data_IF_528393731380
#
_entry.id   IF_528393731380
#
_cell.length_a   1.000
_cell.length_b   1.000
_cell.length_c   1.000
_cell.angle_alpha   90.00
_cell.angle_beta   90.00
_cell.angle_gamma   90.00
#
_symmetry.space_group_name_H-M   'P 1'
#
loop_
_entity.id
_entity.type
_entity.pdbx_description
1 polymer ?
#
# COMPACT_ATOMS: atom_id res chain seq x y z
N UNK A 1 28.18 -7.15 -15.30
CA UNK A 1 27.79 -6.01 -16.55
C UNK A 1 27.03 -5.31 -16.44
N UNK A 2 27.59 -3.86 -16.55
CA UNK A 2 26.48 -2.69 -16.82
C UNK A 2 25.79 -2.99 -17.84
N UNK A 3 24.44 -2.86 -17.99
CA UNK A 3 23.77 -2.74 -19.08
C UNK A 3 23.60 -1.45 -19.77
N UNK A 4 24.83 -0.77 -20.41
CA UNK A 4 24.78 0.30 -20.88
C UNK A 4 24.31 0.27 -22.60
N UNK A 5 23.36 0.91 -22.80
CA UNK A 5 22.71 1.17 -23.72
C UNK A 5 21.49 1.59 -24.25
N UNK A 6 20.83 2.61 -22.90
CA UNK A 6 19.73 3.02 -23.21
C UNK A 6 20.21 4.33 -22.97
N UNK A 7 19.65 5.32 -24.22
CA UNK A 7 19.68 6.78 -23.61
C UNK A 7 18.62 7.18 -22.62
N UNK A 8 18.61 7.77 -21.77
CA UNK A 8 18.28 8.40 -20.57
C UNK A 8 16.16 8.66 -21.17
N UNK A 9 15.43 8.20 -20.53
CA UNK A 9 13.84 8.20 -21.88
C UNK A 9 13.85 9.83 -21.40
N UNK A 10 14.05 11.49 -22.29
CA UNK A 10 13.71 12.27 -21.42
C UNK A 10 12.45 12.42 -20.71
N UNK A 11 12.51 13.16 -19.70
CA UNK A 11 11.11 13.81 -18.78
C UNK A 11 9.67 13.49 -19.02
N UNK A 12 9.28 12.86 -19.61
CA UNK A 12 8.04 12.92 -19.96
C UNK A 12 7.48 14.23 -19.14
N UNK A 13 6.53 14.68 -20.80
CA UNK A 13 5.54 16.26 -20.01
C UNK A 13 4.29 15.82 -19.69
N UNK A 14 3.46 16.10 -19.35
CA UNK A 14 2.69 16.14 -18.29
C UNK A 14 1.70 15.86 -19.45
N UNK A 15 1.38 16.69 -20.51
CA UNK A 15 0.10 16.61 -22.08
C UNK A 15 0.69 15.55 -22.37
N UNK A 16 1.80 14.60 -22.30
CA UNK A 16 2.18 13.24 -22.88
C UNK A 16 1.80 12.01 -22.10
N UNK A 17 0.90 12.20 -20.88
CA UNK A 17 0.62 11.40 -20.08
C UNK A 17 -0.62 11.04 -20.27
N UNK A 18 -1.45 10.02 -21.24
CA UNK A 18 -2.69 10.24 -21.75
C UNK A 18 -3.61 8.90 -21.40
N UNK A 19 -3.14 7.99 -20.23
CA UNK A 19 -4.07 7.44 -19.36
C UNK A 19 -3.45 7.47 -17.75
N UNK A 20 -3.81 7.25 -16.64
CA UNK A 20 -3.57 6.95 -15.23
C UNK A 20 -5.11 5.94 -14.74
N UNK A 21 -4.49 4.79 -13.71
CA UNK A 21 -5.25 4.31 -12.83
C UNK A 21 -4.87 4.64 -11.96
N UNK A 22 -6.01 5.12 -10.81
CA UNK A 22 -5.95 5.42 -9.23
C UNK A 22 -6.87 3.92 -8.82
N UNK A 23 -5.86 3.76 -7.70
CA UNK A 23 -6.34 2.85 -6.60
C UNK A 23 -6.26 2.95 -5.46
N UNK A 24 -7.38 2.73 -4.18
CA UNK A 24 -6.72 2.95 -2.93
C UNK A 24 -8.12 2.76 -2.43
N UNK A 25 -8.12 2.99 -1.39
CA UNK A 25 -9.32 2.24 -0.18
C UNK A 25 -10.54 3.53 -0.15
N UNK A 26 -11.28 3.27 0.23
CA UNK A 26 -12.81 3.84 -0.22
C UNK A 26 -12.95 4.96 0.10
N UNK A 27 -12.72 5.23 1.09
CA UNK A 27 -12.42 6.66 1.76
C UNK A 27 -11.29 7.67 0.85
N UNK A 28 -10.03 7.10 0.69
CA UNK A 28 -9.36 7.81 -0.16
C UNK A 28 -9.94 8.23 -1.34
N UNK A 29 -10.83 7.38 -2.21
CA UNK A 29 -11.27 7.68 -3.54
C UNK A 29 -12.46 8.31 -3.26
N UNK A 30 -13.27 8.50 -2.31
CA UNK A 30 -14.08 9.66 -2.06
C UNK A 30 -13.37 11.12 -2.13
N UNK A 31 -12.24 11.09 -1.02
CA UNK A 31 -11.86 11.83 -1.06
C UNK A 31 -11.22 12.42 -2.42
N UNK A 32 -10.07 11.81 -3.09
CA UNK A 32 -9.57 12.07 -3.76
C UNK A 32 -11.05 12.77 -5.17
N UNK A 33 -12.23 12.11 -5.47
CA UNK A 33 -13.05 12.57 -6.42
C UNK A 33 -14.02 13.66 -5.68
N UNK A 34 -13.89 14.62 -4.38
CA UNK A 34 -14.61 15.37 -3.94
C UNK A 34 -16.11 14.70 -3.45
N UNK A 35 -16.05 13.38 -3.22
CA UNK A 35 -17.54 12.39 -2.90
C UNK A 35 -17.47 13.04 -1.24
N UNK A 36 -18.68 13.58 -0.97
CA UNK A 36 -18.84 13.49 0.35
C UNK A 36 -18.45 12.11 1.28
N UNK A 37 -17.99 11.60 2.69
CA UNK A 37 -17.20 10.13 2.81
C UNK A 37 -18.15 9.75 4.08
N UNK A 38 -19.16 10.38 4.40
CA UNK A 38 -19.81 10.65 5.93
C UNK A 38 -20.33 8.90 5.91
N UNK A 39 -21.28 8.74 5.03
CA UNK A 39 -21.71 7.55 5.14
C UNK A 39 -20.79 5.97 5.48
N UNK A 40 -19.46 6.14 5.17
CA UNK A 40 -18.59 5.17 5.23
C UNK A 40 -18.60 4.30 6.22
N UNK A 41 -18.52 5.42 7.33
CA UNK A 41 -18.45 5.30 8.83
C UNK A 41 -19.76 4.84 9.93
N UNK A 42 -21.00 5.66 9.14
CA UNK A 42 -22.09 5.46 10.17
C UNK A 42 -22.93 4.31 9.87
N UNK A 43 -23.27 3.20 10.29
CA UNK A 43 -24.34 2.43 10.17
C UNK A 43 -25.21 2.43 9.53
N UNK A 44 -25.85 1.57 8.36
CA UNK A 44 -25.13 0.55 7.87
C UNK A 44 -23.54 0.29 6.72
N UNK A 45 -23.18 1.67 7.26
CA UNK A 45 -21.39 1.44 6.75
C UNK A 45 -21.52 1.59 4.98
N UNK A 46 -22.26 2.45 4.55
CA UNK A 46 -22.73 2.36 3.15
C UNK A 46 -21.12 3.02 2.32
N UNK A 47 -21.15 2.96 1.28
CA UNK A 47 -20.51 3.52 0.41
C UNK A 47 -20.97 4.33 -0.84
N UNK A 48 -20.86 5.69 -0.98
CA UNK A 48 -21.91 6.25 -2.04
C UNK A 48 -21.52 5.57 -3.38
N UNK A 49 -19.86 5.26 -3.98
CA UNK A 49 -19.60 4.51 -5.13
C UNK A 49 -18.76 3.73 -4.76
N UNK A 50 -18.87 2.15 -5.28
CA UNK A 50 -17.63 1.43 -6.00
C UNK A 50 -17.15 1.37 -6.68
N UNK A 51 -17.89 2.20 -7.77
CA UNK A 51 -17.46 1.47 -9.14
C UNK A 51 -17.56 3.15 -9.69
N UNK A 52 -16.08 3.56 -9.94
CA UNK A 52 -16.67 4.88 -10.72
C UNK A 52 -16.68 5.19 -12.55
N UNK A 53 -17.44 5.94 -12.87
CA UNK A 53 -17.02 5.77 -14.13
C UNK A 53 -15.59 6.02 -14.55
N UNK A 54 -15.28 6.13 -15.83
CA UNK A 54 -13.84 6.55 -16.33
C UNK A 54 -14.21 8.37 -16.39
N UNK A 55 -12.91 8.93 -16.25
CA UNK A 55 -12.83 10.21 -15.87
C UNK A 55 -11.82 10.70 -16.10
N UNK A 56 -11.42 11.99 -16.86
CA UNK A 56 -10.76 12.83 -17.50
C UNK A 56 -9.47 13.66 -16.58
N UNK A 57 -8.49 13.17 -16.83
CA UNK A 57 -7.08 14.20 -16.44
C UNK A 57 -7.81 15.72 -15.86
N UNK A 58 -8.61 16.27 -16.43
CA UNK A 58 -9.43 17.76 -16.27
C UNK A 58 -10.60 17.53 -15.35
N UNK A 59 -11.21 16.54 -15.04
CA UNK A 59 -12.38 16.51 -13.98
C UNK A 59 -11.29 16.06 -12.74
N UNK A 60 -10.25 15.35 -13.05
CA UNK A 60 -9.67 14.69 -12.05
C UNK A 60 -9.02 15.75 -10.78
N UNK A 61 -8.39 17.10 -11.92
CA UNK A 61 -7.82 17.86 -11.85
C UNK A 61 -6.02 17.59 -11.52
N UNK A 62 -6.18 16.47 -12.69
CA UNK A 62 -4.25 16.10 -12.67
C UNK A 62 -3.81 16.67 -13.92
N UNK A 63 -2.55 16.80 -12.87
CA UNK A 63 -1.28 17.61 -14.15
C UNK A 63 -1.16 16.72 -15.39
N UNK A 64 -1.58 16.18 -15.67
CA UNK A 64 -1.36 15.54 -17.29
C UNK A 64 -2.25 15.66 -18.45
N UNK A 65 -2.20 14.92 -19.81
CA UNK A 65 -3.09 15.82 -20.68
C UNK A 65 -4.43 15.75 -19.94
N UNK A 66 -5.45 16.91 -20.22
CA UNK A 66 -6.37 16.93 -20.05
C UNK A 66 -7.81 15.91 -20.57
N UNK A 67 -7.31 15.21 -21.40
CA UNK A 67 -8.46 14.58 -22.11
C UNK A 67 -7.51 12.98 -21.96
N UNK A 68 -6.90 13.12 -21.02
CA UNK A 68 -6.50 11.75 -20.71
C UNK A 68 -7.28 10.82 -19.72
N UNK A 69 -7.22 9.76 -20.15
CA UNK A 69 -8.54 8.89 -19.49
C UNK A 69 -8.21 8.46 -17.96
N UNK A 70 -9.06 8.63 -16.75
CA UNK A 70 -8.75 8.14 -15.86
C UNK A 70 -9.92 6.87 -15.10
N UNK A 71 -8.95 5.85 -14.98
CA UNK A 71 -9.81 4.73 -14.58
C UNK A 71 -9.59 4.31 -13.13
N UNK A 72 -10.31 4.41 -12.02
CA UNK A 72 -10.48 4.16 -10.45
C UNK A 72 -10.98 2.86 -10.64
N UNK A 73 -10.01 1.63 -10.00
CA UNK A 73 -10.39 0.53 -10.00
C UNK A 73 -11.87 0.09 -9.13
N UNK A 74 -12.21 -0.67 -9.02
CA UNK A 74 -13.47 -0.81 -8.25
C UNK A 74 -13.48 -1.13 -6.80
N UNK A 75 -13.99 -0.77 -6.02
CA UNK A 75 -14.01 -0.95 -4.28
C UNK A 75 -15.04 -2.32 -4.22
N UNK A 76 -14.73 -2.59 -3.38
CA UNK A 76 -15.87 -4.06 -2.97
C UNK A 76 -17.12 -3.28 -1.29
N UNK A 77 -16.47 -2.54 -0.83
CA UNK A 77 -17.17 -2.05 0.36
C UNK A 77 -16.83 -0.68 1.45
N UNK A 78 -17.19 -0.57 2.24
CA UNK A 78 -16.67 0.25 2.75
C UNK A 78 -15.27 0.69 3.44
N UNK A 79 -14.62 -0.41 3.70
CA UNK A 79 -13.32 -0.57 4.45
C UNK A 79 -12.47 -1.85 3.57
N UNK A 80 -13.28 -2.13 2.25
CA UNK A 80 -12.51 -2.83 1.45
C UNK A 80 -12.32 -2.42 -0.05
N UNK A 81 -11.48 -1.42 -0.39
CA UNK A 81 -11.36 -0.74 -1.57
C UNK A 81 -10.78 -0.87 -2.87
N UNK A 82 -10.31 -0.26 -3.52
CA UNK A 82 -9.47 -0.58 -5.41
C UNK A 82 -8.05 -1.03 -4.82
N UNK A 83 -7.41 -0.59 -3.85
CA UNK A 83 -6.15 -0.97 -3.22
C UNK A 83 -6.03 -2.45 -3.53
N UNK A 84 -7.47 -3.29 -2.48
CA UNK A 84 -7.53 -4.55 -2.30
C UNK A 84 -7.87 -5.54 -3.50
N UNK A 85 -8.84 -4.61 -3.99
CA UNK A 85 -9.07 -5.49 -5.61
C UNK A 85 -7.92 -5.27 -6.45
N UNK A 86 -6.93 -4.58 -6.59
CA UNK A 86 -5.70 -4.14 -7.45
C UNK A 86 -4.72 -5.15 -6.42
N UNK A 87 -5.01 -5.17 -5.58
CA UNK A 87 -3.78 -6.52 -4.91
C UNK A 87 -3.84 -8.17 -5.23
N UNK A 88 -5.27 -8.35 -4.85
CA UNK A 88 -5.96 -9.69 -5.20
C UNK A 88 -5.49 -9.77 -7.10
N UNK A 89 -6.03 -8.91 -8.31
CA UNK A 89 -5.68 -8.78 -9.14
C UNK A 89 -3.91 -9.51 -9.52
N UNK A 90 -3.33 -8.33 -8.69
CA UNK A 90 -1.66 -8.49 -8.77
C UNK A 90 -1.25 -9.57 -8.42
N UNK A 91 -2.01 -10.43 -7.74
CA UNK A 91 -1.39 -11.88 -6.79
C UNK A 91 -2.19 -12.94 -8.05
N UNK A 92 -2.90 -13.04 -8.60
CA UNK A 92 -3.53 -14.01 -9.33
C UNK A 92 -4.21 -14.78 -8.84
N UNK A 93 -5.07 -14.20 -7.67
CA UNK A 93 -6.17 -14.85 -6.39
C UNK A 93 -7.27 -15.61 -7.46
N UNK A 94 -7.65 -14.81 -8.61
CA UNK A 94 -8.74 -15.13 -9.61
C UNK A 94 -8.70 -16.13 -10.24
N UNK A 95 -7.50 -16.42 -10.65
CA UNK A 95 -6.75 -17.72 -11.53
C UNK A 95 -6.62 -18.86 -11.07
N UNK A 96 -6.21 -18.71 -9.29
CA UNK A 96 -5.32 -19.66 -8.51
C UNK A 96 -6.54 -20.98 -7.88
N UNK A 97 -6.50 -22.02 -8.41
CA UNK A 97 -7.68 -23.28 -7.57
C UNK A 97 -6.98 -23.35 -6.29
N UNK A 98 -6.10 -23.21 -5.81
CA UNK A 98 -5.46 -22.91 -4.38
C UNK A 98 -6.16 -22.29 -3.38
N UNK A 99 -6.36 -22.39 -2.55
CA UNK A 99 -7.01 -21.80 -1.35
C UNK A 99 -5.84 -21.24 -0.83
N UNK A 100 -6.10 -19.73 -0.95
CA UNK A 100 -4.70 -18.56 -1.06
C UNK A 100 -5.83 -17.40 0.03
N UNK A 101 -4.58 -16.88 0.85
CA UNK A 101 -4.82 -15.81 1.75
C UNK A 101 -3.90 -15.05 1.32
N UNK A 102 -4.16 -13.68 1.30
CA UNK A 102 -4.04 -12.73 0.70
C UNK A 102 -4.31 -11.33 2.10
N UNK A 103 -3.38 -11.11 2.34
CA UNK A 103 -2.66 -10.24 3.51
C UNK A 103 -2.62 -8.59 3.08
N UNK A 104 -3.04 -7.26 2.87
CA UNK A 104 -2.62 -6.13 2.92
C UNK A 104 -2.50 -5.28 4.27
N UNK A 105 -0.68 -5.57 5.16
CA UNK A 105 -0.81 -5.04 6.10
C UNK A 105 -0.33 -3.29 6.26
N UNK A 106 -1.15 -2.60 6.22
CA UNK A 106 -1.23 -0.98 6.47
C UNK A 106 -1.68 -0.95 7.51
N UNK A 107 -2.19 0.49 7.59
CA UNK A 107 -3.07 1.50 8.79
C UNK A 107 -3.72 0.57 8.97
N UNK A 108 -4.87 0.03 7.76
CA UNK A 108 -5.66 -0.87 7.91
C UNK A 108 -4.81 -2.72 7.97
N UNK A 109 -5.95 -3.65 8.20
CA UNK A 109 -5.35 -4.61 8.34
C UNK A 109 -6.51 -5.47 7.11
N UNK A 110 -6.21 -5.73 5.61
CA UNK A 110 -7.34 -6.17 4.89
C UNK A 110 -7.15 -7.69 4.41
N UNK A 111 -7.73 -8.77 4.67
CA UNK A 111 -7.38 -9.62 4.05
C UNK A 111 -8.39 -10.34 2.97
N UNK A 112 -8.15 -11.28 2.11
CA UNK A 112 -9.03 -11.98 1.06
C UNK A 112 -8.52 -13.13 1.17
N UNK A 113 -9.38 -14.22 1.42
CA UNK A 113 -9.39 -15.74 1.42
C UNK A 113 -10.37 -16.21 0.21
N UNK A 114 -9.26 -17.14 -0.44
CA UNK A 114 -10.56 -17.71 -1.24
C UNK A 114 -9.17 -18.44 -2.64
N UNK A 115 -10.48 -18.54 -3.74
CA UNK A 115 -9.66 -19.16 -5.10
C UNK A 115 -10.05 -18.73 -6.10
N UNK A 116 -10.17 -19.36 -7.20
CA UNK A 116 -11.35 -18.58 -8.96
C UNK A 116 -12.40 -19.23 -8.73
N UNK A 117 -13.05 -19.91 -7.16
CA UNK A 117 -14.34 -20.36 -6.97
C UNK A 117 -15.00 -19.44 -6.09
N UNK A 118 -14.15 -18.70 -5.45
CA UNK A 118 -14.87 -17.96 -4.99
C UNK A 118 -13.86 -17.00 -3.62
N UNK A 119 -14.18 -16.07 -3.03
CA UNK A 119 -13.58 -15.04 -2.48
C UNK A 119 -14.13 -14.55 -1.52
N UNK A 120 -13.90 -14.32 -0.09
CA UNK A 120 -14.24 -13.21 0.75
C UNK A 120 -13.22 -12.58 1.14
N UNK A 121 -13.63 -11.39 2.19
CA UNK A 121 -12.57 -10.25 2.27
C UNK A 121 -13.29 -9.69 3.88
N UNK A 122 -12.43 -9.34 4.21
CA UNK A 122 -12.77 -8.41 5.89
C UNK A 122 -11.54 -7.25 5.70
N UNK A 123 -12.33 -6.30 6.59
CA UNK A 123 -11.00 -5.41 7.46
C UNK A 123 -10.92 -5.27 8.50
N UNK A 124 -9.52 -5.26 8.78
CA UNK A 124 -10.06 -4.72 10.70
C UNK A 124 -9.02 -3.50 10.85
N UNK A 125 -8.82 -2.89 11.71
CA UNK A 125 -8.28 -1.92 11.98
C UNK A 125 -6.91 -2.27 13.28
N UNK A 126 -5.59 -2.23 11.83
CA UNK A 126 -4.33 -2.57 12.59
C UNK A 126 -3.64 -0.91 13.49
N UNK A 127 -3.57 -0.62 12.40
CA UNK A 127 -2.90 0.93 13.34
C UNK A 127 -1.80 0.92 12.13
N UNK A 128 -1.17 2.10 12.07
CA UNK A 128 0.20 2.21 10.80
C UNK A 128 1.61 1.91 11.84
N UNK A 129 1.40 1.32 12.60
CA UNK A 129 2.93 0.92 13.44
C UNK A 129 3.92 0.63 12.82
N UNK A 130 3.31 -0.54 11.18
CA UNK A 130 4.57 -0.52 10.41
C UNK A 130 4.70 0.50 9.37
N UNK A 131 3.96 1.17 9.21
CA UNK A 131 4.41 2.33 8.53
C UNK A 131 5.28 3.53 8.83
N UNK A 132 5.68 2.88 10.10
CA UNK A 132 6.54 3.91 10.97
C UNK A 132 5.67 4.77 11.92
N UNK A 133 4.27 5.74 11.98
CA UNK A 133 3.69 5.74 12.47
C UNK A 133 3.27 5.65 13.85
N UNK A 134 3.52 6.62 14.67
CA UNK A 134 2.79 6.08 16.20
C UNK A 134 4.02 5.63 16.87
N UNK A 135 5.23 5.32 16.56
CA UNK A 135 7.13 5.07 17.17
C UNK A 135 7.61 5.84 17.19
N UNK A 136 8.05 5.86 18.44
CA UNK A 136 9.42 7.32 18.67
C UNK A 136 10.13 7.19 17.62
N UNK A 137 10.67 6.00 17.47
CA UNK A 137 11.92 6.34 16.20
C UNK A 137 11.50 5.80 15.23
N UNK A 138 10.18 5.75 14.57
CA UNK A 138 9.77 5.21 13.56
C UNK A 138 10.05 5.49 12.26
N UNK A 139 9.86 5.03 10.85
CA UNK A 139 9.93 6.05 10.00
C UNK A 139 9.61 5.04 8.87
N UNK A 140 9.04 5.62 7.50
CA UNK A 140 8.83 4.65 6.26
C UNK A 140 10.16 4.05 5.54
N UNK A 141 10.08 3.46 4.89
CA UNK A 141 11.24 2.68 4.24
C UNK A 141 11.83 3.26 3.24
N UNK A 142 12.75 4.45 3.63
CA UNK A 142 13.25 5.23 2.58
C UNK A 142 14.86 4.93 3.00
N UNK A 143 15.91 5.62 2.42
CA UNK A 143 17.01 5.81 2.93
C UNK A 143 17.40 6.54 4.06
N UNK A 144 18.14 5.55 4.88
CA UNK A 144 18.51 6.30 6.12
C UNK A 144 17.77 5.39 7.52
N UNK A 145 16.55 4.09 6.83
CA UNK A 145 15.77 3.67 7.36
C UNK A 145 16.75 2.39 8.09
N UNK A 146 16.43 1.90 9.54
CA UNK A 146 16.92 0.49 9.53
C UNK A 146 15.55 -0.58 9.16
N UNK A 147 16.16 -1.32 8.41
CA UNK A 147 15.11 -2.62 7.80
C UNK A 147 15.14 -3.82 8.01
N UNK A 148 16.57 -3.94 8.86
CA UNK A 148 16.69 -5.09 9.50
C UNK A 148 17.83 -5.20 10.85
N UNK A 149 17.30 -6.43 12.17
CA UNK A 149 18.09 -5.54 13.24
C UNK A 149 18.47 -7.80 13.37
N UNK A 150 19.41 -7.33 14.60
CA UNK A 150 19.90 -9.03 15.35
C UNK A 150 20.35 -8.57 16.43
N UNK A 151 20.20 -9.26 17.34
CA UNK A 151 21.08 -9.13 18.63
C UNK A 151 21.52 -10.33 19.25
N UNK A 152 22.77 -9.95 19.81
CA UNK A 152 23.88 -11.07 19.90
C UNK A 152 23.06 -11.54 21.20
N UNK A 153 22.57 -12.84 21.29
CA UNK A 153 22.14 -13.62 22.70
C UNK A 153 23.00 -13.48 23.66
N UNK A 154 24.65 -13.17 23.80
CA UNK A 154 25.34 -13.56 24.92
C UNK A 154 25.74 -12.31 25.55
N UNK A 155 26.04 -10.87 24.82
CA UNK A 155 26.06 -9.71 25.14
C UNK A 155 24.99 -8.48 24.78
N UNK A 156 23.71 -9.05 24.33
CA UNK A 156 22.61 -8.23 23.50
C UNK A 156 23.06 -7.15 22.77
N UNK A 157 24.18 -6.81 22.57
CA UNK A 157 24.62 -5.90 21.60
C UNK A 157 23.98 -6.04 19.98
N UNK A 158 23.11 -5.26 19.54
CA UNK A 158 22.00 -4.91 18.26
C UNK A 158 23.47 -4.75 17.22
N UNK A 159 23.00 -5.58 16.58
CA UNK A 159 23.69 -5.10 14.44
C UNK A 159 22.63 -4.80 13.79
N UNK A 160 22.53 -3.81 12.26
CA UNK A 160 20.98 -3.68 11.70
C UNK A 160 21.49 -3.22 10.60
N UNK A 161 21.13 -3.68 9.54
CA UNK A 161 20.52 -3.05 8.32
C UNK A 161 20.44 -1.88 7.68
N UNK A 162 20.95 -0.70 7.23
CA UNK A 162 20.28 0.74 6.87
C UNK A 162 20.24 0.68 5.63
N UNK A 163 18.65 1.30 5.03
CA UNK A 163 18.56 1.29 3.69
C UNK A 163 19.34 2.23 2.81
N UNK A 164 20.07 1.75 1.79
CA UNK A 164 21.43 2.74 1.49
C UNK A 164 22.76 3.21 1.96
N UNK A 165 22.91 1.97 3.18
CA UNK A 165 24.45 2.25 3.88
C UNK A 165 24.55 3.26 4.52
N UNK A 166 24.01 4.14 4.89
CA UNK A 166 23.89 5.69 5.07
C UNK A 166 23.76 5.45 7.07
N UNK A 167 24.46 6.79 7.66
CA UNK A 167 24.17 6.96 8.92
C UNK A 167 22.45 6.67 9.15
N UNK A 168 21.81 5.79 9.99
CA UNK A 168 20.27 5.61 10.13
C UNK A 168 20.20 6.90 10.93
N UNK A 169 18.21 7.11 10.71
CA UNK A 169 17.64 8.17 10.97
C UNK A 169 16.26 7.61 11.59
N UNK A 170 16.26 6.34 11.59
CA UNK A 170 15.04 5.84 12.50
C UNK A 170 14.61 3.85 11.99
N UNK A 171 13.74 3.46 12.61
CA UNK A 171 13.26 2.04 12.06
C UNK A 171 12.19 2.00 10.94
N UNK A 172 11.79 0.97 9.86
CA UNK A 172 10.75 1.36 9.40
C UNK A 172 10.64 -0.66 9.68
N UNK A 173 9.22 -0.52 9.23
CA UNK A 173 8.14 -1.57 9.21
C UNK A 173 8.90 -2.78 9.33
N UNK A 174 9.64 -3.88 8.35
CA UNK A 174 10.82 -4.23 8.50
C UNK A 174 11.28 -4.43 9.26
N UNK A 175 11.96 -2.98 9.97
CA UNK A 175 13.56 -3.62 11.69
C UNK A 175 12.33 -3.72 12.62
N UNK A 176 11.00 -2.77 12.37
CA UNK A 176 10.55 -3.08 13.89
C UNK A 176 9.42 -4.18 14.32
N UNK A 177 9.53 -5.55 12.77
CA UNK A 177 9.27 -6.73 12.80
C UNK A 177 10.68 -7.85 13.35
N UNK A 178 11.31 -7.42 13.01
CA UNK A 178 13.22 -7.76 13.14
C UNK A 178 13.19 -7.17 14.66
N UNK A 179 13.38 -5.97 14.74
CA UNK A 179 13.84 -5.61 16.70
C UNK A 179 12.60 -6.84 17.97
N UNK A 180 11.59 -7.04 17.32
CA UNK A 180 10.27 -7.25 18.24
C UNK A 180 10.32 -9.04 18.21
N UNK A 181 10.79 -9.16 17.21
CA UNK A 181 11.33 -11.22 16.87
C UNK A 181 12.75 -11.41 17.58
N UNK A 182 13.75 -10.39 17.41
CA UNK A 182 14.93 -10.39 17.81
C UNK A 182 14.56 -10.39 19.58
N UNK A 183 14.44 -9.85 20.15
CA UNK A 183 13.83 -9.05 21.36
C UNK A 183 13.41 -10.19 21.93
N UNK A 184 12.32 -10.58 21.29
CA UNK A 184 11.80 -11.68 22.15
C UNK A 184 12.43 -13.14 22.18
N UNK A 185 13.25 -13.34 21.14
CA UNK A 185 14.67 -14.62 21.38
C UNK A 185 15.33 -14.08 21.95
N UNK A 186 16.20 -13.12 22.62
CA UNK A 186 16.85 -13.00 23.33
C UNK A 186 16.81 -12.50 24.34
N UNK A 187 14.97 -12.39 24.83
CA UNK A 187 15.07 -12.42 26.68
C UNK A 187 14.81 -10.51 26.88
#
# INVERSE_FOLDING_TARGET
MPVNGLNPIPPLLPNQILKATIVGNSTMIHLALGIPPENIRLMPFTTTINQVPVLTGREMGLIIHPEATIDCLPGVASYVGADITAGVLSAGLEDTEQVTLFMDIGTNGEIVLGSREWLVTCACSAGPAFEGAGVASGMRATKGAIEDIWINDANLEPTFRVIGGVKPRGICGSGLIALLAEMFLTG
#
